data_IF_774440433444
#
_entry.id   IF_774440433444
#
_cell.length_a   1.000
_cell.length_b   1.000
_cell.length_c   1.000
_cell.angle_alpha   90.00
_cell.angle_beta   90.00
_cell.angle_gamma   90.00
#
_symmetry.space_group_name_H-M   'P 1'
#
loop_
_entity.id
_entity.type
_entity.pdbx_description
1 polymer ?
#
# COMPACT_ATOMS: atom_id res chain seq x y z
N UNK A 1 -56.97 -20.97 11.32
CA UNK A 1 -56.05 -19.93 12.57
C UNK A 1 -54.35 -19.77 11.47
N UNK A 2 -54.29 -18.78 11.20
CA UNK A 2 -52.70 -18.08 10.92
C UNK A 2 -52.20 -18.50 9.98
N UNK A 3 -52.12 -17.32 8.64
CA UNK A 3 -51.71 -17.34 7.62
C UNK A 3 -49.76 -17.32 7.17
N UNK A 4 -49.14 -17.86 6.27
CA UNK A 4 -48.66 -17.12 5.98
C UNK A 4 -48.27 -16.13 4.97
N UNK A 5 -47.30 -14.97 4.98
CA UNK A 5 -47.18 -14.12 4.59
C UNK A 5 -45.84 -14.16 4.08
N UNK A 6 -45.40 -14.16 2.98
CA UNK A 6 -44.76 -13.66 1.75
C UNK A 6 -44.88 -12.52 1.29
N UNK A 7 -43.87 -11.35 1.51
CA UNK A 7 -43.69 -10.11 1.17
C UNK A 7 -42.71 -10.29 -0.13
N UNK A 8 -43.31 -9.73 -1.31
CA UNK A 8 -42.06 -9.19 -2.29
C UNK A 8 -41.43 -8.11 -2.41
N UNK A 9 -39.98 -7.93 -2.99
CA UNK A 9 -39.33 -7.21 -3.59
C UNK A 9 -39.41 -6.28 -4.45
N UNK A 10 -39.51 -4.86 -4.19
CA UNK A 10 -40.07 -3.78 -4.87
C UNK A 10 -38.40 -3.56 -5.96
N UNK A 11 -39.00 -3.85 -7.04
CA UNK A 11 -38.35 -3.56 -8.37
C UNK A 11 -38.04 -1.93 -8.64
N UNK A 12 -36.88 -1.79 -9.10
CA UNK A 12 -36.49 -0.12 -9.53
C UNK A 12 -36.68 0.24 -11.40
N UNK A 13 -37.58 0.96 -10.91
CA UNK A 13 -38.03 1.45 -12.01
C UNK A 13 -36.63 2.39 -12.67
N UNK A 14 -36.45 1.57 -14.41
CA UNK A 14 -35.60 3.18 -15.39
C UNK A 14 -36.24 3.87 -15.65
N UNK A 15 -36.36 5.49 -15.27
CA UNK A 15 -36.61 6.51 -16.01
C UNK A 15 -35.04 7.23 -16.32
N UNK A 16 -35.73 7.31 -18.36
CA UNK A 16 -34.44 7.51 -19.44
C UNK A 16 -34.91 9.16 -18.95
N UNK A 17 -33.90 9.84 -18.93
CA UNK A 17 -33.44 11.32 -18.91
C UNK A 17 -32.48 11.54 -19.97
N UNK A 18 -32.71 12.07 -21.47
CA UNK A 18 -32.29 12.64 -22.08
C UNK A 18 -31.76 14.30 -21.42
N UNK A 19 -30.60 15.06 -21.86
CA UNK A 19 -30.51 16.24 -21.81
C UNK A 19 -30.67 16.78 -22.97
N UNK A 20 -31.12 17.85 -23.09
CA UNK A 20 -31.26 19.16 -24.04
C UNK A 20 -30.27 19.56 -25.18
N UNK A 21 -30.89 19.80 -26.31
CA UNK A 21 -29.95 20.57 -27.08
C UNK A 21 -30.03 21.64 -27.08
N UNK A 22 -29.07 22.39 -26.60
CA UNK A 22 -28.55 23.76 -26.54
C UNK A 22 -27.51 24.27 -28.23
N UNK A 23 -28.76 25.41 -28.86
CA UNK A 23 -28.13 25.88 -29.96
C UNK A 23 -27.27 27.04 -29.72
N UNK A 24 -26.17 27.11 -30.92
CA UNK A 24 -25.55 28.24 -31.58
C UNK A 24 -25.10 29.27 -30.75
N UNK A 25 -24.37 29.73 -30.75
CA UNK A 25 -23.82 30.96 -31.28
C UNK A 25 -22.75 31.20 -31.64
N UNK A 26 -22.09 31.00 -32.83
CA UNK A 26 -20.70 31.26 -33.90
C UNK A 26 -20.33 32.47 -33.76
N UNK A 27 -19.22 33.09 -33.64
CA UNK A 27 -18.25 34.39 -34.15
C UNK A 27 -17.78 33.68 -35.21
N UNK A 28 -17.68 35.24 -35.96
CA UNK A 28 -17.06 35.42 -37.49
C UNK A 28 -15.74 34.76 -37.78
N UNK A 29 -15.29 34.33 -39.07
CA UNK A 29 -13.97 34.33 -39.34
C UNK A 29 -12.99 35.61 -39.58
N UNK A 30 -11.89 35.66 -38.96
CA UNK A 30 -10.99 36.70 -39.46
C UNK A 30 -9.87 35.87 -40.23
N UNK A 31 -9.36 36.27 -41.26
CA UNK A 31 -8.82 36.33 -42.52
C UNK A 31 -7.38 35.74 -42.06
N UNK A 32 -6.74 34.58 -42.67
CA UNK A 32 -5.39 34.13 -43.47
C UNK A 32 -4.70 35.30 -43.86
N UNK A 33 -3.67 35.67 -43.32
CA UNK A 33 -2.56 36.42 -44.33
C UNK A 33 -1.22 35.36 -44.83
N UNK A 34 -1.46 35.42 -46.37
CA UNK A 34 -1.03 34.78 -47.36
C UNK A 34 0.64 35.10 -47.14
N UNK A 35 1.34 34.09 -46.77
CA UNK A 35 3.45 34.02 -46.97
C UNK A 35 3.46 32.82 -48.01
N UNK A 36 4.45 33.47 -48.65
CA UNK A 36 4.98 32.64 -50.07
C UNK A 36 5.78 31.72 -49.52
N UNK A 37 5.79 30.52 -50.43
CA UNK A 37 6.43 29.56 -50.10
C UNK A 37 7.95 29.50 -50.85
N UNK A 38 8.94 28.82 -50.05
CA UNK A 38 10.23 28.80 -50.07
C UNK A 38 10.45 27.17 -50.16
N UNK A 39 10.61 26.81 -51.79
CA UNK A 39 11.01 25.30 -51.71
C UNK A 39 12.58 25.61 -51.59
N UNK A 40 13.30 24.52 -50.81
CA UNK A 40 14.63 23.81 -51.23
C UNK A 40 14.54 22.62 -50.78
N UNK A 41 14.90 21.28 -51.34
CA UNK A 41 14.68 20.27 -51.24
C UNK A 41 16.03 19.74 -50.22
N UNK A 42 16.21 18.92 -49.48
CA UNK A 42 17.37 18.27 -49.02
C UNK A 42 17.09 16.53 -48.48
N UNK A 43 17.24 15.83 -49.55
CA UNK A 43 16.94 14.65 -48.80
C UNK A 43 18.30 14.15 -47.47
N UNK A 44 17.38 13.77 -46.55
CA UNK A 44 18.35 12.75 -45.97
C UNK A 44 16.90 11.55 -45.05
N UNK A 45 17.20 10.62 -45.32
CA UNK A 45 16.59 9.32 -44.47
C UNK A 45 17.85 9.28 -43.40
N UNK A 46 17.09 8.88 -42.38
CA UNK A 46 17.75 8.31 -41.50
C UNK A 46 17.12 8.21 -39.79
N UNK A 47 16.45 6.95 -39.85
CA UNK A 47 15.98 6.53 -38.76
C UNK A 47 14.92 7.15 -37.81
N UNK A 48 14.02 5.89 -37.76
CA UNK A 48 12.37 5.59 -36.72
C UNK A 48 13.68 5.49 -35.37
N UNK A 49 13.40 6.01 -34.93
CA UNK A 49 13.96 5.88 -33.37
C UNK A 49 13.04 5.48 -32.42
N UNK A 50 12.96 3.87 -32.58
CA UNK A 50 12.03 2.77 -31.62
C UNK A 50 12.11 3.44 -29.95
N UNK A 51 11.58 4.13 -29.49
CA UNK A 51 11.52 4.01 -27.95
C UNK A 51 11.15 3.45 -27.63
N UNK A 52 12.54 2.35 -26.61
CA UNK A 52 12.24 1.42 -26.18
C UNK A 52 11.99 1.72 -24.58
N UNK A 53 11.16 1.86 -24.46
CA UNK A 53 10.30 1.94 -22.94
C UNK A 53 11.15 0.94 -22.03
N UNK A 54 11.90 1.22 -21.64
CA UNK A 54 12.85 0.55 -21.20
C UNK A 54 11.91 0.07 -19.58
N UNK A 55 10.84 -1.11 -19.43
CA UNK A 55 10.34 -1.63 -18.44
C UNK A 55 11.37 -1.54 -17.48
N UNK A 56 11.33 -0.20 -16.02
CA UNK A 56 12.65 -0.87 -14.74
C UNK A 56 12.31 -2.26 -14.47
N UNK A 57 13.14 -3.14 -14.79
CA UNK A 57 13.40 -4.18 -13.85
C UNK A 57 13.94 -3.57 -12.59
N UNK A 58 12.54 -3.75 -11.65
CA UNK A 58 13.44 -3.44 -10.56
C UNK A 58 14.30 -4.63 -10.11
N UNK A 59 15.45 -5.05 -10.58
CA UNK A 59 16.32 -6.00 -9.55
C UNK A 59 15.79 -6.04 -8.00
N UNK A 60 15.63 -7.12 -8.06
CA UNK A 60 14.85 -7.62 -6.67
C UNK A 60 16.24 -7.42 -5.68
N UNK A 61 16.62 -6.24 -5.50
CA UNK A 61 17.98 -6.40 -4.10
C UNK A 61 17.24 -6.15 -2.80
N UNK A 62 16.20 -6.86 -2.58
CA UNK A 62 15.97 -6.83 -1.39
C UNK A 62 16.34 -7.71 -0.38
N UNK A 63 17.15 -7.26 0.94
CA UNK A 63 17.85 -8.22 0.96
C UNK A 63 17.06 -8.93 2.12
N UNK A 64 16.72 -9.99 2.01
CA UNK A 64 15.98 -10.59 2.99
C UNK A 64 16.63 -11.41 4.55
N UNK A 65 15.98 -10.94 5.77
CA UNK A 65 16.85 -10.97 6.91
C UNK A 65 15.70 -12.56 7.26
N UNK A 66 16.18 -13.62 7.38
CA UNK A 66 15.58 -14.52 8.44
C UNK A 66 15.34 -14.04 9.97
N UNK A 67 14.24 -14.37 10.42
CA UNK A 67 13.80 -14.09 11.64
C UNK A 67 12.95 -15.08 12.57
N UNK A 68 12.73 -15.69 13.60
CA UNK A 68 12.14 -16.45 14.53
C UNK A 68 10.83 -15.47 14.88
N UNK A 69 9.55 -16.20 15.14
CA UNK A 69 8.38 -15.94 15.77
C UNK A 69 8.89 -16.13 17.03
N UNK A 70 8.52 -15.54 17.78
CA UNK A 70 8.69 -14.95 19.43
C UNK A 70 7.09 -15.96 20.02
N UNK A 71 5.80 -15.33 19.51
CA UNK A 71 4.53 -15.18 19.50
C UNK A 71 3.74 -15.24 18.53
N UNK A 72 2.69 -15.63 18.85
CA UNK A 72 1.37 -15.56 17.73
C UNK A 72 0.02 -15.56 18.53
N UNK A 73 -0.33 -14.23 18.72
CA UNK A 73 -1.57 -14.52 19.86
C UNK A 73 -2.83 -13.55 19.41
N UNK A 74 -4.35 -14.40 19.35
CA UNK A 74 -5.28 -13.59 19.13
C UNK A 74 -5.68 -12.36 19.79
N UNK A 75 -5.54 -11.45 18.96
CA UNK A 75 -6.12 -9.93 19.17
C UNK A 75 -7.34 -9.65 19.55
N UNK A 76 -8.28 -9.99 17.49
CA UNK A 76 -9.48 -10.27 17.91
C UNK A 76 -9.46 -11.27 16.81
N UNK A 77 -11.30 -11.61 16.37
CA UNK A 77 -11.79 -12.11 15.55
C UNK A 77 -10.73 -12.12 14.15
N UNK A 78 -10.28 -13.52 13.96
CA UNK A 78 -9.29 -13.32 12.48
C UNK A 78 -8.61 -11.75 12.80
N UNK A 79 -7.98 -11.67 13.52
CA UNK A 79 -6.83 -10.19 14.06
C UNK A 79 -5.71 -11.16 15.20
N UNK A 80 -4.51 -10.97 14.80
CA UNK A 80 -3.17 -11.97 15.71
C UNK A 80 -2.34 -10.78 15.97
N UNK A 81 -1.59 -10.33 17.10
CA UNK A 81 -0.60 -9.99 17.26
C UNK A 81 0.51 -11.09 17.19
N UNK A 82 1.65 -10.49 16.17
CA UNK A 82 2.77 -11.35 15.59
C UNK A 82 3.63 -10.71 16.29
N UNK A 83 4.41 -11.00 16.66
CA UNK A 83 5.86 -11.17 17.95
C UNK A 83 7.33 -11.53 17.21
N UNK A 84 7.94 -10.93 16.16
CA UNK A 84 9.05 -11.94 15.97
C UNK A 84 10.34 -11.20 16.87
N UNK A 85 11.43 -11.82 16.70
CA UNK A 85 12.71 -12.08 17.51
C UNK A 85 13.67 -10.82 16.32
N UNK A 86 14.44 -10.14 16.39
CA UNK A 86 15.46 -9.67 15.58
C UNK A 86 17.12 -8.96 16.25
N UNK A 87 16.69 -9.87 17.35
CA UNK A 87 18.15 -9.40 18.18
C UNK A 87 19.25 -9.57 17.74
N UNK A 88 18.96 -10.84 16.69
CA UNK A 88 20.35 -11.26 16.46
C UNK A 88 20.82 -10.58 14.66
N UNK A 89 19.78 -9.52 14.55
CA UNK A 89 19.81 -8.86 13.14
C UNK A 89 19.83 -7.47 13.95
N UNK A 90 20.99 -6.85 14.43
CA UNK A 90 20.77 -5.47 14.85
C UNK A 90 20.84 -4.39 13.28
N UNK A 91 21.08 -4.48 12.45
CA UNK A 91 21.21 -4.00 10.89
C UNK A 91 19.91 -3.55 10.92
N UNK A 92 18.68 -4.58 10.98
CA UNK A 92 17.33 -4.73 10.70
C UNK A 92 16.88 -4.03 11.46
N UNK A 93 16.73 -4.02 13.03
CA UNK A 93 16.72 -3.00 13.71
C UNK A 93 16.45 -2.18 13.37
N UNK A 94 18.03 -1.86 13.31
CA UNK A 94 18.26 -0.16 13.13
C UNK A 94 17.79 0.49 12.00
N UNK A 95 17.03 -0.42 10.75
CA UNK A 95 16.10 0.13 9.98
C UNK A 95 15.06 0.85 9.89
N UNK A 96 14.86 0.71 11.52
CA UNK A 96 13.42 1.12 11.52
C UNK A 96 13.44 2.03 12.38
N UNK A 97 13.00 3.82 12.24
CA UNK A 97 14.11 4.93 12.60
C UNK A 97 12.59 5.38 13.03
N UNK A 98 11.19 5.57 12.88
CA UNK A 98 10.26 6.22 12.45
C UNK A 98 8.95 5.91 12.81
N UNK A 99 8.32 5.89 13.75
CA UNK A 99 7.09 5.16 13.93
C UNK A 99 5.80 5.66 12.94
N UNK A 100 5.11 4.39 11.96
CA UNK A 100 4.20 4.87 10.56
C UNK A 100 5.18 3.75 9.57
N UNK A 101 6.37 3.38 10.23
CA UNK A 101 7.27 2.56 8.82
C UNK A 101 6.52 1.25 8.77
N UNK A 102 6.63 0.28 7.22
CA UNK A 102 6.53 -0.67 7.30
C UNK A 102 7.48 -1.71 6.96
N UNK A 103 7.48 -2.96 7.00
CA UNK A 103 8.22 -4.10 6.19
C UNK A 103 7.39 -4.97 5.49
N UNK A 104 8.16 -5.87 4.32
CA UNK A 104 7.53 -6.61 3.66
C UNK A 104 8.29 -8.11 4.69
N UNK A 105 7.00 -8.97 4.73
CA UNK A 105 7.15 -10.21 5.69
C UNK A 105 6.72 -11.18 4.60
N UNK A 106 7.95 -12.60 4.32
CA UNK A 106 7.34 -13.68 3.69
C UNK A 106 7.35 -14.63 4.74
N UNK A 107 6.96 -15.64 3.65
CA UNK A 107 7.83 -17.51 4.66
C UNK A 107 8.82 -17.90 3.62
N UNK A 108 9.94 -18.79 3.81
CA UNK A 108 10.84 -19.61 3.24
C UNK A 108 10.51 -20.08 2.08
N UNK A 109 9.24 -20.22 1.64
CA UNK A 109 8.51 -20.94 0.48
C UNK A 109 9.08 -19.44 -1.05
N UNK A 110 9.09 -19.91 -1.66
CA UNK A 110 9.66 -18.96 -2.83
C UNK A 110 8.68 -18.65 -3.89
N UNK A 111 7.80 -19.39 -3.45
CA UNK A 111 6.69 -19.19 -4.34
C UNK A 111 5.43 -18.39 -3.34
N UNK A 112 5.90 -18.23 -2.27
CA UNK A 112 4.91 -17.34 -1.35
C UNK A 112 5.23 -15.78 -1.40
N UNK A 113 4.28 -14.95 -2.01
CA UNK A 113 4.20 -13.29 -2.31
C UNK A 113 4.14 -12.55 -0.96
N UNK A 114 5.78 -11.88 -0.83
CA UNK A 114 5.36 -10.96 0.75
C UNK A 114 4.32 -10.15 0.47
N UNK A 115 3.97 -9.98 1.88
CA UNK A 115 3.26 -9.22 2.77
C UNK A 115 3.49 -8.25 2.93
N UNK A 116 3.02 -6.90 2.78
CA UNK A 116 3.66 -5.42 3.55
C UNK A 116 3.10 -5.24 5.01
N UNK A 117 3.83 -4.97 5.79
CA UNK A 117 3.06 -5.03 7.08
C UNK A 117 3.55 -3.85 7.86
N UNK A 118 2.54 -2.85 8.64
CA UNK A 118 3.01 -2.27 9.39
C UNK A 118 3.17 -2.24 10.39
N UNK A 119 4.38 -1.48 11.15
CA UNK A 119 5.13 -2.12 12.53
C UNK A 119 4.19 -1.78 13.59
N UNK A 120 3.57 -2.39 14.47
CA UNK A 120 2.83 -1.49 14.96
C UNK A 120 3.73 -1.49 17.04
N UNK A 121 4.82 -2.04 17.23
CA UNK A 121 5.66 -1.33 18.31
C UNK A 121 6.31 -0.22 17.32
N UNK A 122 7.04 0.78 18.72
CA UNK A 122 8.03 1.94 18.34
C UNK A 122 9.33 1.47 17.86
N UNK A 123 9.81 2.67 17.61
CA UNK A 123 11.14 1.91 17.45
C UNK A 123 12.24 1.86 18.49
N UNK A 124 11.90 2.21 19.71
CA UNK A 124 12.22 2.28 20.84
C UNK A 124 12.70 0.57 21.11
N UNK A 125 11.62 0.19 20.82
CA UNK A 125 10.88 -1.16 21.37
C UNK A 125 12.20 -2.38 20.37
N UNK A 126 12.10 -1.73 19.29
CA UNK A 126 12.81 -2.60 18.30
C UNK A 126 14.78 -2.52 18.88
N UNK A 127 14.96 -1.16 19.13
CA UNK A 127 16.50 -0.85 19.51
C UNK A 127 16.63 -1.57 20.94
N UNK A 128 15.64 -1.39 21.73
CA UNK A 128 15.94 -1.78 23.23
C UNK A 128 15.50 -4.11 23.37
N UNK A 129 14.75 -4.29 23.18
CA UNK A 129 14.22 -5.22 23.30
C UNK A 129 14.88 -6.28 21.72
N UNK A 130 15.17 -5.59 20.91
CA UNK A 130 15.52 -6.50 19.31
C UNK A 130 13.71 -6.96 19.11
N UNK A 131 12.92 -6.64 19.26
CA UNK A 131 11.61 -7.38 18.76
C UNK A 131 10.65 -6.39 18.25
N UNK A 132 10.10 -7.00 16.73
CA UNK A 132 9.00 -6.35 16.50
C UNK A 132 7.52 -6.57 16.30
N UNK A 133 6.74 -6.01 16.65
CA UNK A 133 5.52 -6.31 16.69
C UNK A 133 4.33 -6.20 15.72
N UNK A 134 3.58 -6.74 15.47
CA UNK A 134 2.75 -6.80 14.05
C UNK A 134 1.31 -7.15 14.19
N UNK A 135 0.53 -6.27 14.20
CA UNK A 135 -0.77 -6.72 14.27
C UNK A 135 -1.53 -7.47 13.23
N UNK A 136 -2.15 -8.38 12.70
CA UNK A 136 -2.17 -8.64 11.06
C UNK A 136 -3.59 -9.26 11.62
N UNK A 137 -4.15 -9.09 10.05
CA UNK A 137 -5.47 -9.72 9.98
C UNK A 137 -5.61 -10.64 9.01
N UNK A 138 -5.91 -12.19 9.55
CA UNK A 138 -6.11 -12.91 8.84
C UNK A 138 -6.98 -12.82 7.67
N UNK A 139 -6.49 -13.15 6.26
CA UNK A 139 -7.30 -13.16 4.61
C UNK A 139 -7.12 -14.38 4.32
N UNK A 140 -8.33 -15.13 3.93
CA UNK A 140 -8.31 -16.45 3.36
C UNK A 140 -7.16 -16.39 1.66
N UNK A 141 -6.67 -17.02 1.83
CA UNK A 141 -5.69 -17.49 0.89
C UNK A 141 -4.28 -16.94 0.24
N UNK A 142 -4.24 -15.80 2.05
CA UNK A 142 -3.02 -14.22 1.86
C UNK A 142 -2.17 -14.91 2.30
N UNK A 143 -0.55 -14.31 2.21
CA UNK A 143 0.41 -14.65 3.11
C UNK A 143 0.04 -14.03 4.56
N UNK A 144 -1.09 -13.17 4.86
CA UNK A 144 -1.30 -12.87 5.99
C UNK A 144 -2.03 -13.69 6.95
N UNK A 145 -3.31 -14.64 6.30
CA UNK A 145 -3.64 -16.32 6.69
C UNK A 145 -2.22 -16.97 7.08
N UNK A 146 -1.48 -16.99 6.28
CA UNK A 146 -0.26 -17.81 6.73
C UNK A 146 0.25 -17.70 8.27
N UNK A 147 0.86 -16.23 8.06
CA UNK A 147 1.67 -15.40 8.93
C UNK A 147 1.31 -16.10 10.14
N UNK A 148 -0.71 -15.72 9.99
CA UNK A 148 -1.38 -15.87 11.62
C UNK A 148 -1.51 -17.28 12.04
N UNK A 149 -0.84 -18.14 10.90
CA UNK A 149 -1.13 -19.70 11.32
C UNK A 149 0.12 -20.72 11.99
N UNK A 150 1.60 -20.00 11.96
CA UNK A 150 2.30 -20.34 12.67
C UNK A 150 2.66 -20.06 13.65
N UNK A 151 3.83 -20.84 13.96
CA UNK A 151 4.37 -20.75 15.81
C UNK A 151 5.25 -20.61 16.39
N UNK A 152 5.18 -20.31 17.77
CA UNK A 152 6.88 -19.69 18.43
C UNK A 152 8.19 -21.00 17.57
N UNK A 153 9.00 -20.04 17.01
CA UNK A 153 10.08 -20.44 16.65
C UNK A 153 10.30 -20.86 15.02
N UNK A 154 8.80 -20.71 14.20
CA UNK A 154 8.79 -20.38 12.87
C UNK A 154 9.58 -19.53 12.27
N UNK A 155 10.56 -19.09 11.41
CA UNK A 155 11.44 -18.22 10.70
C UNK A 155 10.41 -17.94 9.72
N UNK A 156 10.69 -16.75 9.83
CA UNK A 156 10.08 -15.59 8.20
C UNK A 156 11.41 -14.88 8.06
N UNK A 157 11.01 -14.65 6.47
CA UNK A 157 12.12 -13.59 5.98
C UNK A 157 11.73 -12.19 5.73
N UNK A 158 12.35 -11.08 6.23
CA UNK A 158 11.45 -9.82 6.75
C UNK A 158 13.13 -8.74 5.51
N UNK A 159 12.17 -7.27 4.99
CA UNK A 159 13.03 -6.65 4.38
C UNK A 159 13.57 -5.70 5.30
N UNK A 160 14.16 -4.13 4.85
CA UNK A 160 14.18 -3.75 5.94
C UNK A 160 13.41 -2.78 5.66
N UNK A 161 13.19 -1.76 6.74
CA UNK A 161 12.07 -1.17 7.20
C UNK A 161 12.15 -0.17 5.71
N UNK A 162 10.71 0.49 5.51
CA UNK A 162 10.24 1.07 4.56
C UNK A 162 9.47 2.39 4.81
N UNK A 163 9.04 3.50 3.65
CA UNK A 163 8.26 4.37 4.31
C UNK A 163 8.99 5.53 5.22
N UNK A 164 7.82 6.37 5.12
CA UNK A 164 8.57 7.60 5.80
C UNK A 164 8.20 7.84 6.85
N UNK A 165 7.95 7.04 7.80
CA UNK A 165 6.66 7.42 8.88
C UNK A 165 6.16 8.22 8.93
N UNK A 166 5.47 8.84 10.34
CA UNK A 166 4.48 9.35 10.75
C UNK A 166 5.73 10.92 11.20
N UNK A 167 5.35 11.76 10.49
CA UNK A 167 6.11 13.08 10.95
C UNK A 167 5.93 13.74 12.11
N UNK A 168 6.22 13.19 13.62
CA UNK A 168 5.64 13.07 15.30
C UNK A 168 6.55 14.44 15.09
N UNK A 169 7.46 15.24 14.80
CA UNK A 169 7.95 16.55 14.61
C UNK A 169 7.25 17.50 14.76
N UNK A 170 6.29 17.40 14.02
CA UNK A 170 5.81 18.68 13.75
C UNK A 170 4.38 18.82 14.61
N UNK A 171 4.51 17.70 15.96
CA UNK A 171 3.76 17.68 16.89
C UNK A 171 4.17 17.39 18.08
N UNK A 172 5.86 17.84 18.10
CA UNK A 172 6.57 18.07 19.09
C UNK A 172 6.82 19.72 19.70
N UNK A 173 6.80 19.87 20.85
CA UNK A 173 6.51 19.04 22.12
C UNK A 173 5.52 18.61 23.14
N UNK A 174 4.75 17.52 23.07
CA UNK A 174 3.70 17.26 23.05
C UNK A 174 2.37 18.34 23.66
N UNK A 175 3.28 18.88 24.60
CA UNK A 175 2.70 20.08 25.97
C UNK A 175 1.31 21.61 24.74
N UNK A 176 2.46 21.29 23.63
CA UNK A 176 2.38 22.46 22.65
C UNK A 176 0.86 21.92 21.71
N UNK A 177 0.36 20.28 21.35
CA UNK A 177 -0.12 19.67 20.69
C UNK A 177 -1.42 19.11 22.01
N UNK A 178 -2.07 19.29 22.95
CA UNK A 178 -3.02 18.19 23.64
C UNK A 178 -3.39 17.29 22.73
N UNK A 179 -4.33 17.45 22.11
CA UNK A 179 -5.15 16.84 20.84
C UNK A 179 -4.60 16.67 19.70
N UNK A 180 -4.28 15.37 19.50
CA UNK A 180 -4.14 14.32 18.41
C UNK A 180 -4.92 13.89 17.49
N UNK A 181 -5.53 14.16 16.64
CA UNK A 181 -6.67 13.01 16.07
C UNK A 181 -6.31 12.30 14.85
N UNK A 182 -6.25 10.95 15.12
CA UNK A 182 -6.06 9.38 14.12
C UNK A 182 -7.40 9.19 13.96
N UNK A 183 -7.68 8.95 12.53
CA UNK A 183 -8.29 8.18 12.15
C UNK A 183 -8.07 6.76 11.60
N UNK A 184 -8.55 5.97 12.25
CA UNK A 184 -8.15 4.39 10.96
C UNK A 184 -8.91 3.52 11.08
N UNK A 185 -9.34 2.71 10.16
CA UNK A 185 -10.06 1.69 9.85
C UNK A 185 -9.84 0.11 10.21
N UNK A 186 -10.04 -0.70 10.36
CA UNK A 186 -10.20 -1.77 10.26
C UNK A 186 -8.22 -2.37 11.24
N UNK A 187 -7.54 -2.95 9.62
CA UNK A 187 -5.57 -3.09 10.19
C UNK A 187 -5.74 -1.93 10.24
N UNK A 188 -5.49 -0.46 10.00
CA UNK A 188 -5.23 0.65 9.61
C UNK A 188 -4.88 1.29 11.04
N UNK A 189 -4.93 0.84 12.35
CA UNK A 189 -5.07 0.72 13.85
C UNK A 189 -3.62 1.07 14.45
N UNK A 190 -2.53 0.40 13.74
CA UNK A 190 -1.63 -0.03 13.99
C UNK A 190 -0.40 1.43 14.19
#
# INVERSE_FOLDING_TARGET
MSAIAHSPFPTAHLCSHAPHRAKLFLPPPMSVSKLKPIRHLSHHLRRRGLTVSAAAVRQDTTLWTPAPLLEVSPAAEFLFNITIDVSDSPDLASSYTMAGQYLQLRLQDPNTKPSFLAIASPPSIASSKGVFEFLVKSVTGSTAELLCGLQKGDVVELSQAMGKGFDIDQISPAKNYQTVLIFATGSGIR
#
